data_IF_869208546128
#
_entry.id   IF_869208546128
#
_cell.length_a   1.000
_cell.length_b   1.000
_cell.length_c   1.000
_cell.angle_alpha   90.00
_cell.angle_beta   90.00
_cell.angle_gamma   90.00
#
_symmetry.space_group_name_H-M   'P 1'
#
loop_
_entity.id
_entity.type
_entity.pdbx_description
1 polymer ?
#
# COMPACT_ATOMS: atom_id res chain seq x y z
N UNK A 1 -22.72 -31.68 -10.21
CA UNK A 1 -22.40 -31.29 -11.64
C UNK A 1 -21.39 -29.96 -11.11
N UNK A 2 -20.08 -30.42 -10.78
CA UNK A 2 -18.91 -29.78 -10.83
C UNK A 2 -18.51 -28.81 -12.24
N UNK A 3 -18.89 -27.64 -11.92
CA UNK A 3 -18.23 -26.36 -13.35
C UNK A 3 -16.88 -26.46 -12.97
N UNK A 4 -16.47 -27.19 -13.67
CA UNK A 4 -14.74 -27.08 -13.79
C UNK A 4 -14.69 -25.71 -14.90
N UNK A 5 -14.76 -24.84 -14.81
CA UNK A 5 -14.36 -23.29 -15.14
C UNK A 5 -12.93 -24.12 -15.45
N UNK A 6 -12.31 -22.99 -17.01
CA UNK A 6 -11.11 -23.48 -16.86
C UNK A 6 -9.63 -22.34 -16.35
N UNK A 7 -10.64 -21.47 -15.87
CA UNK A 7 -9.81 -20.63 -15.04
C UNK A 7 -9.33 -20.55 -14.15
N UNK A 8 -10.28 -21.81 -13.08
CA UNK A 8 -9.54 -22.27 -12.00
C UNK A 8 -8.07 -23.33 -11.58
N UNK A 9 -7.69 -23.82 -13.25
CA UNK A 9 -6.23 -24.03 -12.69
C UNK A 9 -5.63 -22.56 -13.10
N UNK A 10 -5.62 -21.32 -13.65
CA UNK A 10 -5.19 -20.42 -13.47
C UNK A 10 -4.67 -19.49 -12.45
N UNK A 11 -5.76 -19.87 -11.35
CA UNK A 11 -5.54 -19.39 -10.16
C UNK A 11 -5.21 -19.98 -9.31
N UNK A 12 -4.19 -21.19 -9.31
CA UNK A 12 -3.18 -22.02 -8.87
C UNK A 12 -1.59 -20.90 -8.26
N UNK A 13 -1.35 -21.06 -6.80
CA UNK A 13 -0.20 -19.86 -6.63
C UNK A 13 0.81 -20.81 -7.16
N UNK A 14 2.03 -20.42 -7.85
CA UNK A 14 3.24 -20.81 -8.08
C UNK A 14 4.52 -20.89 -7.07
N UNK A 15 4.73 -21.37 -6.82
CA UNK A 15 5.70 -21.49 -5.41
C UNK A 15 7.04 -21.00 -5.89
N UNK A 16 7.42 -19.58 -5.33
CA UNK A 16 8.99 -18.92 -5.86
C UNK A 16 9.80 -19.56 -4.82
N UNK A 17 10.90 -19.72 -5.37
CA UNK A 17 12.19 -19.75 -4.25
C UNK A 17 12.79 -18.73 -3.78
N UNK A 18 12.88 -18.19 -2.93
CA UNK A 18 13.59 -16.57 -2.38
C UNK A 18 15.09 -17.08 -1.63
N UNK A 19 16.02 -16.60 -2.26
CA UNK A 19 17.42 -17.15 -0.97
C UNK A 19 17.58 -16.08 0.05
N UNK A 20 17.29 -15.93 0.85
CA UNK A 20 17.37 -14.92 2.56
C UNK A 20 19.56 -14.81 2.08
N UNK A 21 19.54 -13.47 2.96
CA UNK A 21 20.87 -13.31 2.92
C UNK A 21 22.20 -14.52 4.27
N UNK A 22 21.19 -15.27 4.73
CA UNK A 22 21.93 -16.55 5.35
C UNK A 22 22.22 -17.50 4.82
N UNK A 23 21.29 -17.66 3.68
CA UNK A 23 21.84 -18.62 2.44
C UNK A 23 20.49 -19.33 2.33
N UNK A 24 19.29 -19.38 3.57
CA UNK A 24 18.31 -20.33 3.94
C UNK A 24 16.98 -20.03 2.57
N UNK A 25 16.90 -20.86 1.86
CA UNK A 25 15.77 -21.10 1.07
C UNK A 25 14.16 -20.61 1.47
N UNK A 26 13.66 -19.82 1.09
CA UNK A 26 12.01 -19.69 1.42
C UNK A 26 10.98 -19.98 0.22
N UNK A 27 10.19 -20.42 0.10
CA UNK A 27 9.22 -20.83 -0.60
C UNK A 27 7.89 -19.94 -0.60
N UNK A 28 7.63 -19.16 -1.61
CA UNK A 28 6.76 -18.27 -1.37
C UNK A 28 5.71 -18.28 -2.50
N UNK A 29 4.79 -18.60 -1.88
CA UNK A 29 3.01 -18.70 -3.32
C UNK A 29 2.79 -17.60 -3.68
N UNK A 30 2.58 -17.32 -4.62
CA UNK A 30 3.03 -15.87 -6.31
C UNK A 30 2.15 -16.38 -6.85
N UNK A 31 0.82 -15.87 -7.00
CA UNK A 31 -0.34 -15.97 -7.97
C UNK A 31 0.04 -14.63 -9.31
N UNK A 32 -0.80 -15.07 -10.39
CA UNK A 32 0.07 -14.10 -11.55
C UNK A 32 -1.32 -13.40 -11.76
N UNK A 33 -0.45 -11.99 -11.71
CA UNK A 33 -2.03 -10.79 -12.00
C UNK A 33 -2.48 -10.69 -12.86
N UNK A 34 -1.96 -10.93 -13.96
CA UNK A 34 -2.88 -10.97 -15.21
C UNK A 34 -4.08 -11.91 -15.26
N UNK A 35 -3.36 -13.14 -14.68
CA UNK A 35 -4.77 -14.49 -14.26
C UNK A 35 -5.67 -13.78 -13.28
N UNK A 36 -5.54 -13.22 -12.57
CA UNK A 36 -6.06 -12.70 -11.14
C UNK A 36 -7.11 -11.44 -11.43
N UNK A 37 -6.24 -10.99 -12.15
CA UNK A 37 -7.27 -8.98 -12.99
C UNK A 37 -8.42 -9.78 -13.62
N UNK A 38 -7.99 -10.52 -14.82
CA UNK A 38 -8.88 -11.24 -15.44
C UNK A 38 -10.20 -12.19 -14.46
N UNK A 39 -9.96 -12.96 -13.92
CA UNK A 39 -10.88 -13.16 -13.05
C UNK A 39 -12.11 -12.05 -12.24
N UNK A 40 -11.47 -10.93 -12.19
CA UNK A 40 -12.68 -9.97 -11.40
C UNK A 40 -13.20 -9.64 -12.65
N UNK A 41 -12.18 -9.05 -14.21
CA UNK A 41 -13.13 -9.04 -15.08
C UNK A 41 -13.78 -9.59 -15.98
N UNK A 42 -13.71 -10.51 -16.11
CA UNK A 42 -14.51 -12.04 -16.57
C UNK A 42 -16.00 -12.21 -15.73
N UNK A 43 -15.77 -11.90 -14.45
CA UNK A 43 -17.37 -12.29 -13.48
C UNK A 43 -18.39 -11.63 -13.87
N UNK A 44 -19.41 -11.92 -14.65
CA UNK A 44 -20.10 -11.38 -14.63
C UNK A 44 -21.20 -10.42 -13.33
N UNK A 45 -20.89 -10.80 -12.53
CA UNK A 45 -21.45 -10.37 -11.50
C UNK A 45 -21.00 -9.37 -10.95
N UNK A 46 -19.28 -9.47 -10.54
CA UNK A 46 -18.49 -8.13 -10.09
C UNK A 46 -18.51 -7.01 -11.33
N UNK A 47 -18.58 -7.26 -12.72
CA UNK A 47 -18.65 -6.44 -13.67
C UNK A 47 -19.92 -6.02 -13.83
N UNK A 48 -20.63 -5.87 -13.49
CA UNK A 48 -22.19 -4.46 -13.09
C UNK A 48 -22.15 -3.67 -12.89
N UNK A 49 -22.55 -3.03 -13.88
CA UNK A 49 -22.59 -1.52 -13.58
C UNK A 49 -22.68 -0.66 -12.41
N UNK A 50 -23.52 -0.71 -11.93
CA UNK A 50 -23.59 -0.73 -10.30
C UNK A 50 -22.48 -1.07 -9.18
N UNK A 51 -21.61 -1.81 -9.67
CA UNK A 51 -20.43 -2.27 -8.97
C UNK A 51 -19.42 -1.04 -9.16
N UNK A 52 -19.74 -0.22 -10.38
CA UNK A 52 -18.32 0.69 -10.77
C UNK A 52 -18.89 2.42 -9.70
N UNK A 53 -17.60 2.68 -10.20
CA UNK A 53 -17.84 4.44 -9.01
C UNK A 53 -18.87 4.95 -10.29
N UNK A 54 -19.56 6.06 -9.49
CA UNK A 54 -20.51 6.58 -10.35
C UNK A 54 -20.22 7.96 -10.89
N UNK A 55 -20.46 8.08 -11.85
CA UNK A 55 -19.92 9.34 -12.71
C UNK A 55 -18.75 9.19 -13.29
N UNK A 56 -18.36 7.58 -13.23
CA UNK A 56 -16.67 7.07 -14.51
C UNK A 56 -16.89 6.07 -15.05
N UNK A 57 -16.46 6.37 -16.48
CA UNK A 57 -16.26 5.07 -17.45
C UNK A 57 -15.19 3.95 -16.84
N UNK A 58 -15.54 3.13 -16.62
CA UNK A 58 -14.39 1.89 -16.26
C UNK A 58 -13.78 1.64 -17.55
N UNK A 59 -14.35 1.63 -19.05
CA UNK A 59 -13.30 1.50 -20.04
C UNK A 59 -12.41 2.35 -20.58
N UNK A 60 -12.89 3.33 -20.55
CA UNK A 60 -12.02 4.45 -21.16
C UNK A 60 -11.02 5.59 -20.18
N UNK A 61 -11.77 5.70 -18.91
CA UNK A 61 -11.35 6.08 -17.68
C UNK A 61 -11.74 7.57 -17.32
N UNK A 62 -12.66 7.87 -18.31
CA UNK A 62 -13.19 9.08 -18.34
C UNK A 62 -13.92 9.47 -16.94
N UNK A 63 -13.63 10.65 -16.45
CA UNK A 63 -14.61 11.10 -15.40
C UNK A 63 -15.91 12.40 -15.58
N UNK A 64 -17.26 12.23 -15.61
CA UNK A 64 -17.75 12.75 -15.63
C UNK A 64 -17.77 14.19 -14.29
N UNK A 65 -17.01 15.42 -14.67
CA UNK A 65 -17.21 16.62 -13.65
C UNK A 65 -18.24 16.93 -13.69
N UNK A 66 -19.42 16.83 -14.19
CA UNK A 66 -21.10 17.28 -13.71
C UNK A 66 -21.69 16.52 -12.76
N UNK A 67 -20.80 15.21 -12.90
CA UNK A 67 -21.72 14.21 -11.87
C UNK A 67 -21.59 14.65 -10.38
N UNK A 68 -22.58 14.79 -9.76
CA UNK A 68 -22.65 15.21 -8.12
C UNK A 68 -21.78 14.13 -7.39
N UNK A 69 -21.45 13.16 -7.61
CA UNK A 69 -20.79 12.12 -6.75
C UNK A 69 -19.01 12.57 -6.85
N UNK A 70 -18.83 13.34 -7.97
CA UNK A 70 -17.38 13.80 -8.61
C UNK A 70 -17.36 15.64 -7.96
N UNK A 71 -17.89 16.08 -7.97
CA UNK A 71 -17.95 17.39 -6.96
C UNK A 71 -16.94 17.84 -6.10
N UNK A 72 -16.91 16.78 -5.25
CA UNK A 72 -16.02 16.77 -4.18
C UNK A 72 -15.07 15.30 -4.11
N UNK A 73 -14.23 15.22 -3.22
CA UNK A 73 -12.79 14.34 -3.47
C UNK A 73 -13.75 13.45 -2.61
N UNK A 74 -14.36 12.20 -3.28
CA UNK A 74 -15.26 10.85 -2.66
C UNK A 74 -14.49 9.93 -3.56
N UNK A 75 -14.38 9.75 -4.10
CA UNK A 75 -13.42 8.29 -5.03
C UNK A 75 -12.31 8.58 -5.70
N UNK A 76 -12.07 7.32 -6.10
CA UNK A 76 -10.47 7.40 -6.34
C UNK A 76 -9.87 7.99 -7.82
N UNK A 77 -11.38 8.14 -8.59
CA UNK A 77 -11.00 8.75 -9.44
C UNK A 77 -11.06 10.02 -9.74
N UNK A 78 -12.01 11.06 -8.59
CA UNK A 78 -11.93 11.87 -8.68
C UNK A 78 -10.20 12.65 -7.85
N UNK A 79 -9.37 11.62 -7.70
CA UNK A 79 -8.27 12.67 -6.77
C UNK A 79 -7.58 12.76 -7.94
N UNK A 80 -6.12 13.59 -7.57
CA UNK A 80 -5.83 14.69 -8.34
C UNK A 80 -4.97 13.92 -9.22
N UNK A 81 -4.41 12.99 -9.00
CA UNK A 81 -3.22 11.71 -9.45
C UNK A 81 -4.09 10.66 -10.72
N UNK A 82 -5.59 10.85 -10.82
CA UNK A 82 -5.89 9.90 -11.39
C UNK A 82 -5.53 10.07 -12.69
N UNK A 83 -5.92 11.76 -12.93
CA UNK A 83 -5.82 11.94 -14.52
C UNK A 83 -4.98 12.22 -15.19
N UNK A 84 -3.57 12.21 -14.34
CA UNK A 84 -2.29 12.31 -14.96
C UNK A 84 -1.71 10.63 -15.10
N UNK A 85 -2.05 9.88 -13.90
CA UNK A 85 -1.44 8.33 -14.56
C UNK A 85 -2.57 7.40 -15.82
N UNK A 86 -3.51 7.89 -15.86
CA UNK A 86 -4.74 7.50 -16.88
C UNK A 86 -3.78 8.05 -17.82
N UNK A 87 -3.83 9.19 -17.87
CA UNK A 87 -3.03 9.98 -19.51
C UNK A 87 -1.72 9.47 -19.75
N UNK A 88 -0.88 8.79 -18.69
CA UNK A 88 0.35 8.55 -18.62
C UNK A 88 0.50 7.06 -19.47
N UNK A 89 -0.36 6.25 -19.18
CA UNK A 89 -0.93 4.79 -18.99
C UNK A 89 -1.26 4.37 -20.40
N UNK A 90 -2.70 5.10 -20.73
CA UNK A 90 -3.16 5.11 -21.36
C UNK A 90 -2.80 5.74 -23.11
N UNK A 91 -2.67 5.45 -24.19
CA UNK A 91 -1.83 6.08 -24.85
C UNK A 91 -3.10 5.81 -26.42
N UNK A 92 -3.87 5.24 -26.38
CA UNK A 92 -4.83 4.46 -27.31
C UNK A 92 -6.18 4.36 -26.91
N UNK A 93 -7.40 4.51 -27.98
CA UNK A 93 -8.81 4.76 -27.54
C UNK A 93 -9.14 3.21 -27.14
N UNK A 94 -8.19 1.72 -27.40
CA UNK A 94 -8.40 0.71 -26.93
C UNK A 94 -7.93 0.63 -25.48
N UNK A 95 -7.66 1.23 -25.13
CA UNK A 95 -6.56 1.16 -23.75
C UNK A 95 -7.69 1.13 -22.49
N UNK A 96 -7.54 0.25 -22.03
CA UNK A 96 -8.32 0.30 -20.33
C UNK A 96 -7.40 0.59 -19.06
N UNK A 97 -8.03 1.58 -19.07
CA UNK A 97 -7.47 1.76 -17.29
C UNK A 97 -7.55 0.88 -16.44
N UNK A 98 -6.77 0.34 -15.64
CA UNK A 98 -6.56 -0.10 -14.82
C UNK A 98 -6.32 0.19 -13.24
N UNK A 99 -6.41 0.96 -12.66
CA UNK A 99 -5.88 1.02 -11.45
C UNK A 99 -5.91 0.14 -10.06
N UNK A 100 -4.69 -0.31 -9.58
CA UNK A 100 -4.49 -1.30 -8.13
C UNK A 100 -4.40 -0.53 -7.22
N UNK A 101 -5.65 -1.32 -6.63
CA UNK A 101 -5.20 -1.16 -5.10
C UNK A 101 -4.71 -2.16 -4.08
N UNK A 102 -3.60 -2.05 -3.60
CA UNK A 102 -2.80 -3.07 -2.73
C UNK A 102 -2.98 -2.69 -1.66
N UNK A 103 -3.53 -4.14 -0.57
CA UNK A 103 -3.20 -3.64 1.02
C UNK A 103 -2.88 -5.20 1.07
N UNK A 104 -1.53 -5.02 2.47
CA UNK A 104 -0.93 -5.90 3.15
C UNK A 104 -0.75 -5.47 4.37
N UNK A 105 -0.78 -6.41 5.40
CA UNK A 105 -1.29 -6.47 6.45
C UNK A 105 -0.75 -7.75 7.16
N UNK A 106 0.16 -7.30 8.52
CA UNK A 106 0.25 -8.85 9.02
C UNK A 106 -0.06 -9.89 10.04
N UNK A 107 -0.85 -10.99 9.40
CA UNK A 107 -1.75 -11.64 9.82
C UNK A 107 -1.23 -12.84 10.73
N UNK A 108 -2.06 -12.98 11.97
CA UNK A 108 -1.43 -14.23 12.41
C UNK A 108 -2.20 -15.37 12.00
N UNK A 109 -1.86 -16.81 11.93
CA UNK A 109 -2.61 -17.64 11.09
C UNK A 109 -2.70 -18.59 12.48
N UNK A 110 -2.59 -18.74 14.19
CA UNK A 110 -2.58 -19.36 15.04
C UNK A 110 -3.20 -18.60 16.02
N UNK A 111 -3.65 -19.25 17.33
CA UNK A 111 -3.83 -18.71 18.47
C UNK A 111 -2.62 -17.87 19.43
N UNK A 112 -2.02 -18.24 18.82
CA UNK A 112 -0.77 -17.64 19.60
C UNK A 112 0.50 -17.38 19.14
N UNK A 113 0.35 -16.75 17.73
CA UNK A 113 0.88 -15.98 17.21
C UNK A 113 2.77 -16.31 16.43
N UNK A 114 2.37 -17.42 16.69
CA UNK A 114 3.68 -17.77 16.35
C UNK A 114 3.83 -18.14 15.18
N UNK A 115 2.74 -18.34 14.30
CA UNK A 115 2.81 -18.53 12.72
C UNK A 115 2.14 -17.46 12.21
N UNK A 116 2.97 -16.74 11.60
CA UNK A 116 2.25 -15.37 10.82
C UNK A 116 2.53 -15.17 9.13
N UNK A 117 2.07 -14.63 8.47
CA UNK A 117 2.06 -13.79 6.85
C UNK A 117 1.59 -12.94 6.78
N UNK A 118 2.15 -12.26 5.87
CA UNK A 118 1.59 -11.04 5.22
C UNK A 118 1.00 -11.26 3.60
N UNK A 119 -0.22 -11.44 4.20
CA UNK A 119 -1.19 -11.66 2.57
C UNK A 119 -1.03 -10.31 2.20
N UNK A 120 -0.61 -10.46 0.62
CA UNK A 120 -0.76 -9.48 -0.39
C UNK A 120 -1.83 -9.44 -1.04
N UNK A 121 -2.89 -8.66 -1.21
CA UNK A 121 -3.88 -8.81 -1.89
C UNK A 121 -4.55 -7.20 -2.57
N UNK A 122 -5.35 -7.40 -3.16
CA UNK A 122 -5.62 -6.49 -4.47
C UNK A 122 -6.38 -6.25 -4.82
N UNK A 123 -7.09 -4.84 -4.82
CA UNK A 123 -8.90 -4.59 -5.72
C UNK A 123 -8.61 -3.58 -6.73
N UNK A 124 -9.62 -3.49 -7.65
CA UNK A 124 -8.96 -2.29 -8.86
C UNK A 124 -10.15 -1.63 -8.55
N UNK A 125 -9.50 -0.38 -8.99
CA UNK A 125 -9.65 1.21 -8.71
C UNK A 125 -11.13 1.61 -8.87
N UNK A 126 -11.56 1.23 -10.73
CA UNK A 126 -12.74 1.68 -10.20
C UNK A 126 -14.25 1.02 -10.03
N UNK A 127 -13.79 -0.07 -9.27
CA UNK A 127 -14.90 -0.11 -8.53
C UNK A 127 -15.36 0.28 -7.51
N UNK A 128 -16.89 0.96 -7.02
CA UNK A 128 -17.26 1.72 -5.61
C UNK A 128 -16.91 1.28 -4.33
N UNK A 129 -16.98 2.46 -3.58
CA UNK A 129 -16.24 1.76 -1.80
C UNK A 129 -16.93 1.05 -1.17
N UNK A 130 -18.36 0.64 -1.90
CA UNK A 130 -19.32 -0.39 -1.37
C UNK A 130 -18.68 -1.46 -1.70
N UNK A 131 -18.28 -2.09 -3.34
CA UNK A 131 -17.80 -2.93 -3.77
C UNK A 131 -16.38 -3.03 -2.77
N UNK A 132 -15.29 -2.10 -2.97
CA UNK A 132 -14.20 -1.68 -2.16
C UNK A 132 -13.80 -2.72 -1.22
N UNK A 133 -15.25 -2.49 -0.03
CA UNK A 133 -15.37 -2.57 1.17
C UNK A 133 -15.75 -4.27 1.42
N UNK A 134 -16.05 -5.69 0.54
CA UNK A 134 -16.55 -6.38 0.12
C UNK A 134 -15.51 -7.60 -0.20
N UNK A 135 -14.72 -8.38 0.05
CA UNK A 135 -14.21 -9.36 0.27
C UNK A 135 -14.01 -10.15 -0.97
N UNK A 136 -15.28 -10.07 -1.85
CA UNK A 136 -15.61 -10.77 -3.10
C UNK A 136 -14.73 -10.11 -3.99
N UNK A 137 -14.12 -8.72 -4.24
CA UNK A 137 -13.58 -8.30 -5.04
C UNK A 137 -12.32 -8.07 -4.52
N UNK A 138 -11.78 -8.55 -3.66
CA UNK A 138 -10.06 -8.80 -3.77
C UNK A 138 -10.21 -10.45 -4.26
N UNK A 139 -8.35 -10.13 -4.21
CA UNK A 139 -7.19 -11.09 -4.98
C UNK A 139 -6.42 -10.97 -4.42
N UNK A 140 -5.80 -12.37 -4.43
CA UNK A 140 -4.32 -12.13 -3.64
C UNK A 140 -3.37 -12.08 -4.80
N UNK A 141 -2.58 -11.77 -4.62
CA UNK A 141 -0.83 -11.38 -5.45
C UNK A 141 -0.06 -12.76 -4.81
N UNK A 142 -0.13 -12.85 -3.34
CA UNK A 142 1.20 -13.78 -3.05
C UNK A 142 1.18 -13.50 -1.20
N UNK A 143 1.77 -14.71 -0.64
CA UNK A 143 1.98 -14.30 0.59
C UNK A 143 3.33 -14.24 0.79
N UNK A 144 3.57 -13.28 1.67
CA UNK A 144 5.22 -13.25 2.54
C UNK A 144 5.32 -13.73 3.73
N UNK A 145 5.98 -14.57 3.91
CA UNK A 145 6.32 -15.39 5.33
C UNK A 145 6.72 -14.48 6.58
N UNK A 146 6.41 -14.99 7.56
CA UNK A 146 7.22 -14.21 8.87
C UNK A 146 8.57 -15.28 8.81
N UNK A 147 9.75 -14.06 7.93
CA UNK A 147 10.92 -14.69 8.20
C UNK A 147 11.51 -14.59 9.67
N UNK A 148 11.49 -15.97 10.13
CA UNK A 148 12.19 -16.05 11.59
C UNK A 148 13.95 -16.34 10.98
N UNK A 149 14.39 -15.58 11.81
CA UNK A 149 16.32 -15.97 11.85
C UNK A 149 16.46 -16.52 13.07
N UNK A 150 16.93 -17.48 12.93
CA UNK A 150 17.46 -18.37 14.27
C UNK A 150 17.89 -17.89 15.66
N UNK A 151 17.38 -18.31 17.02
CA UNK A 151 17.69 -18.09 18.18
C UNK A 151 18.94 -17.94 18.56
N UNK A 152 19.69 -17.71 18.06
CA UNK A 152 21.17 -17.99 18.54
C UNK A 152 21.83 -16.19 18.91
N UNK A 153 21.59 -15.96 20.02
CA UNK A 153 21.80 -14.81 20.87
C UNK A 153 22.89 -14.34 21.01
N UNK A 154 24.21 -15.24 20.14
CA UNK A 154 25.30 -14.65 19.31
C UNK A 154 25.25 -13.53 18.00
N UNK A 155 24.16 -13.71 16.82
CA UNK A 155 24.53 -13.29 15.94
C UNK A 155 23.00 -12.66 15.63
N UNK A 156 22.56 -11.64 16.00
CA UNK A 156 21.72 -11.26 15.44
C UNK A 156 21.52 -10.29 14.02
N UNK A 157 20.85 -10.34 13.69
CA UNK A 157 21.05 -10.63 11.85
C UNK A 157 20.58 -9.20 11.91
N UNK A 158 21.47 -8.42 11.29
CA UNK A 158 21.62 -6.51 11.38
C UNK A 158 20.02 -6.27 10.19
N UNK A 159 18.99 -5.49 11.21
CA UNK A 159 17.76 -5.20 10.71
C UNK A 159 17.77 -4.88 9.24
N UNK A 160 18.79 -4.19 8.36
CA UNK A 160 18.96 -3.81 6.97
C UNK A 160 18.79 -5.17 6.37
N UNK A 161 19.43 -6.49 6.38
CA UNK A 161 19.73 -7.99 5.81
C UNK A 161 18.14 -8.28 6.04
N UNK A 162 17.21 -7.76 7.67
CA UNK A 162 16.04 -8.68 7.60
C UNK A 162 14.86 -8.01 6.41
N UNK A 163 15.25 -6.59 6.28
CA UNK A 163 14.05 -5.81 5.72
C UNK A 163 14.90 -5.69 4.10
N UNK A 164 15.93 -6.67 4.09
CA UNK A 164 16.31 -6.58 2.52
C UNK A 164 15.76 -8.30 2.02
N UNK A 165 15.64 -8.91 2.92
CA UNK A 165 14.80 -10.14 2.67
C UNK A 165 13.28 -10.15 2.24
N UNK A 166 12.70 -9.48 3.58
CA UNK A 166 11.28 -8.94 2.98
C UNK A 166 10.56 -8.30 1.84
N UNK A 167 12.02 -7.44 1.15
CA UNK A 167 12.10 -6.95 -0.21
C UNK A 167 12.07 -7.94 -1.34
N UNK A 168 13.23 -8.90 -0.96
CA UNK A 168 13.43 -9.95 -2.04
C UNK A 168 11.90 -10.93 -1.94
N UNK A 169 11.43 -11.18 -0.80
CA UNK A 169 10.16 -11.74 -0.77
C UNK A 169 8.87 -10.78 -1.77
N UNK A 170 8.71 -9.56 -1.47
CA UNK A 170 7.89 -8.53 -2.02
C UNK A 170 8.16 -8.95 -3.79
N UNK A 171 9.38 -8.49 -3.97
CA UNK A 171 9.95 -8.33 -5.42
C UNK A 171 9.47 -9.62 -6.20
N UNK A 172 9.37 -11.08 -5.95
CA UNK A 172 8.58 -11.89 -6.09
C UNK A 172 7.07 -11.74 -6.06
N UNK A 173 6.50 -11.20 -5.55
CA UNK A 173 4.94 -11.13 -5.55
C UNK A 173 4.86 -10.23 -6.82
N UNK A 174 5.34 -9.23 -6.87
CA UNK A 174 4.88 -8.03 -7.56
C UNK A 174 6.52 -8.59 -9.20
N UNK A 175 6.14 -9.53 -9.27
CA UNK A 175 7.11 -9.70 -10.79
C UNK A 175 6.21 -9.73 -11.56
N UNK A 176 4.75 -10.30 -11.78
CA UNK A 176 3.86 -10.48 -12.75
C UNK A 176 3.21 -9.20 -12.84
N UNK A 177 3.44 -8.32 -11.86
CA UNK A 177 2.99 -6.37 -12.48
C UNK A 177 3.55 -6.20 -13.53
N UNK A 178 5.18 -6.00 -13.18
CA UNK A 178 6.20 -5.65 -13.29
C UNK A 178 6.29 -6.18 -14.80
N UNK A 179 6.24 -7.39 -15.20
CA UNK A 179 6.06 -8.01 -16.84
C UNK A 179 4.62 -7.14 -17.55
N UNK A 180 3.86 -7.08 -16.90
CA UNK A 180 2.26 -6.91 -17.47
C UNK A 180 2.78 -5.19 -18.15
N UNK A 181 3.61 -4.60 -16.89
CA UNK A 181 3.55 -2.83 -17.69
C UNK A 181 4.66 -3.36 -18.71
N UNK A 182 6.09 -4.23 -18.67
CA UNK A 182 6.94 -4.27 -19.42
C UNK A 182 6.35 -4.56 -21.08
N UNK A 183 5.88 -5.04 -20.92
CA UNK A 183 4.97 -5.41 -21.89
C UNK A 183 3.77 -4.73 -22.55
N UNK A 184 3.66 -3.25 -21.89
CA UNK A 184 2.62 -2.54 -22.08
C UNK A 184 1.28 -2.57 -22.24
N UNK A 185 0.74 -3.90 -21.34
CA UNK A 185 -0.64 -4.14 -20.54
C UNK A 185 -1.05 -5.51 -21.21
N UNK A 186 -1.61 -5.79 -21.76
CA UNK A 186 -2.22 -7.39 -22.23
C UNK A 186 -3.48 -7.28 -22.83
N UNK A 187 -3.72 -8.04 -23.90
CA UNK A 187 -5.08 -7.65 -24.30
C UNK A 187 -5.97 -8.74 -23.81
N UNK A 188 -7.45 -8.22 -23.41
CA UNK A 188 -8.67 -9.08 -23.13
C UNK A 188 -9.92 -8.80 -23.71
N UNK A 189 -10.67 -9.26 -23.62
CA UNK A 189 -12.67 -9.44 -23.60
C UNK A 189 -12.80 -9.12 -22.47
N UNK A 190 -13.43 -8.19 -22.12
CA UNK A 190 -14.16 -7.59 -21.16
C UNK A 190 -15.69 -7.18 -21.94
N UNK A 191 -16.83 -7.60 -21.28
CA UNK A 191 -17.94 -7.97 -21.07
C UNK A 191 -18.16 -7.43 -22.82
N UNK A 192 -17.50 -8.17 -23.88
CA UNK A 192 -17.59 -8.54 -25.36
C UNK A 192 -16.90 -7.38 -25.93
N UNK A 193 -16.45 -6.64 -24.94
CA UNK A 193 -14.90 -5.73 -25.89
C UNK A 193 -13.84 -5.67 -25.60
N UNK A 194 -13.29 -5.79 -26.70
CA UNK A 194 -11.75 -5.69 -26.91
C UNK A 194 -10.56 -4.61 -26.55
N UNK A 195 -10.56 -5.01 -25.78
CA UNK A 195 -9.47 -4.25 -24.78
C UNK A 195 -7.88 -4.49 -24.41
N UNK A 196 -7.01 -3.08 -24.42
CA UNK A 196 -5.93 -3.56 -24.21
C UNK A 196 -5.40 -2.96 -22.49
N UNK A 197 -5.36 -4.17 -21.61
CA UNK A 197 -5.48 -3.86 -19.96
C UNK A 197 -4.25 -3.00 -19.62
N UNK A 198 -4.13 -1.71 -19.28
CA UNK A 198 -3.30 -0.90 -19.10
C UNK A 198 -3.40 -0.93 -17.16
N UNK A 199 -2.38 -1.59 -16.28
CA UNK A 199 -2.30 -0.90 -15.04
C UNK A 199 -1.55 -0.16 -14.99
N UNK A 200 -1.72 0.22 -13.39
CA UNK A 200 -1.10 0.78 -12.31
C UNK A 200 -1.28 0.72 -10.98
N UNK A 201 0.15 0.62 -9.92
CA UNK A 201 -0.97 0.97 -8.57
C UNK A 201 -0.85 2.00 -8.03
N UNK A 202 -2.44 2.43 -7.88
CA UNK A 202 -2.73 4.05 -7.64
C UNK A 202 -2.45 3.90 -6.05
N UNK A 203 -2.96 3.39 -5.50
CA UNK A 203 -2.57 3.10 -3.69
C UNK A 203 -2.13 1.66 -3.00
N UNK A 204 -0.73 1.80 -1.96
CA UNK A 204 -0.70 0.72 -1.27
C UNK A 204 -1.37 1.12 0.34
N UNK A 205 -1.90 0.12 0.78
CA UNK A 205 -2.90 0.42 2.24
C UNK A 205 -2.44 -0.28 3.25
N UNK A 206 -2.06 0.07 4.01
CA UNK A 206 -1.57 -0.37 5.03
C UNK A 206 -1.56 0.10 6.42
N UNK A 207 -0.92 -0.38 7.85
CA UNK A 207 -0.80 0.56 9.12
C UNK A 207 0.48 1.46 9.02
N UNK A 208 0.72 2.40 9.98
CA UNK A 208 2.23 2.98 9.92
C UNK A 208 3.15 2.28 9.62
N UNK A 209 3.24 0.87 10.53
CA UNK A 209 4.56 0.40 10.34
C UNK A 209 4.59 -0.32 9.43
N UNK A 210 3.17 -1.27 8.57
CA UNK A 210 4.06 -1.80 7.78
C UNK A 210 3.97 -0.89 6.02
N UNK A 211 3.63 0.39 6.38
CA UNK A 211 3.60 1.40 5.18
C UNK A 211 5.36 1.72 5.10
N UNK A 212 5.76 1.78 6.77
CA UNK A 212 6.92 2.36 6.61
C UNK A 212 8.29 0.87 6.72
N UNK A 213 7.78 -0.24 6.34
CA UNK A 213 8.21 -1.20 6.10
C UNK A 213 8.41 -1.35 4.77
N UNK A 214 7.41 -1.67 3.55
CA UNK A 214 7.19 -1.47 2.36
C UNK A 214 8.23 -0.45 1.85
N UNK A 215 8.50 0.86 2.43
CA UNK A 215 9.41 1.94 1.88
C UNK A 215 10.74 1.83 1.93
N UNK A 216 10.98 1.06 3.10
CA UNK A 216 12.30 0.03 3.66
C UNK A 216 12.51 1.58 5.08
N UNK A 217 12.01 2.26 5.40
CA UNK A 217 11.94 3.30 6.46
C UNK A 217 12.00 2.80 7.82
N UNK A 218 12.77 3.71 8.42
CA UNK A 218 13.41 3.27 10.04
C UNK A 218 11.68 3.08 11.16
N UNK A 219 11.54 2.14 11.58
CA UNK A 219 10.81 2.11 12.49
C UNK A 219 10.66 3.44 14.07
N UNK A 220 9.76 3.26 14.34
CA UNK A 220 9.33 4.64 15.67
C UNK A 220 10.37 5.66 15.82
N UNK A 221 9.90 6.41 16.67
CA UNK A 221 10.48 7.53 17.19
C UNK A 221 11.91 7.80 17.47
N UNK A 222 13.07 6.93 17.32
CA UNK A 222 14.02 6.89 17.85
C UNK A 222 14.80 8.37 17.46
N UNK A 223 15.63 8.67 18.39
CA UNK A 223 16.37 10.00 17.83
C UNK A 223 17.28 9.86 16.59
N UNK A 224 17.66 8.44 16.15
CA UNK A 224 18.63 8.26 14.55
C UNK A 224 17.36 8.50 13.78
N UNK A 225 16.44 8.55 13.48
CA UNK A 225 15.37 8.49 12.49
C UNK A 225 15.73 10.57 12.28
N UNK A 226 15.86 10.82 11.15
CA UNK A 226 16.07 12.43 10.64
C UNK A 226 14.81 12.83 10.23
N UNK A 227 14.09 11.81 9.92
CA UNK A 227 12.81 12.14 8.90
C UNK A 227 11.89 11.29 9.55
N UNK A 228 10.82 11.71 10.17
CA UNK A 228 10.27 10.92 10.91
C UNK A 228 8.81 10.37 9.95
N UNK A 229 8.47 11.67 9.67
CA UNK A 229 7.35 11.06 7.98
C UNK A 229 8.26 10.86 6.84
N UNK A 230 7.38 9.50 6.15
CA UNK A 230 8.24 8.64 5.04
C UNK A 230 7.53 9.99 4.08
N UNK A 231 7.05 10.94 3.53
CA UNK A 231 6.26 11.70 2.39
C UNK A 231 6.78 12.61 2.24
N UNK A 232 7.51 13.28 3.39
CA UNK A 232 8.25 14.52 3.29
C UNK A 232 9.46 14.79 3.84
N UNK A 233 10.34 15.90 3.78
CA UNK A 233 11.28 16.26 4.23
C UNK A 233 11.45 16.70 5.87
N UNK A 234 10.52 16.63 6.07
CA UNK A 234 10.21 17.50 7.34
C UNK A 234 11.17 16.50 8.95
N UNK A 235 12.05 17.23 9.15
CA UNK A 235 12.76 17.07 10.65
C UNK A 235 12.08 16.44 11.80
N UNK A 236 13.09 15.84 12.53
CA UNK A 236 12.37 15.28 13.81
C UNK A 236 12.18 16.99 14.65
N UNK A 237 12.68 17.72 14.55
CA UNK A 237 13.12 19.21 15.55
C UNK A 237 12.14 20.16 14.83
N UNK A 238 11.26 19.64 13.34
CA UNK A 238 10.42 20.79 13.13
C UNK A 238 9.00 20.49 13.05
N UNK A 239 9.02 18.74 13.59
CA UNK A 239 7.80 18.41 13.90
C UNK A 239 7.00 19.33 15.24
N UNK A 240 7.50 20.27 16.05
CA UNK A 240 6.08 20.88 16.40
C UNK A 240 6.04 22.52 15.96
N UNK A 241 6.68 23.01 14.48
CA UNK A 241 6.43 23.98 13.84
C UNK A 241 5.43 23.72 13.34
N UNK A 242 4.02 24.89 13.61
CA UNK A 242 2.87 24.85 12.74
C UNK A 242 3.15 24.89 11.19
N UNK A 243 3.84 25.91 10.36
CA UNK A 243 4.51 25.99 8.97
C UNK A 243 5.92 25.23 8.78
N UNK A 244 6.09 24.29 9.17
CA UNK A 244 7.64 23.70 8.54
C UNK A 244 7.83 23.62 7.12
N UNK A 245 8.82 24.24 6.88
CA UNK A 245 9.34 24.56 5.45
C UNK A 245 9.84 22.65 5.03
N UNK A 246 8.97 22.07 4.56
CA UNK A 246 9.29 20.87 4.25
C UNK A 246 8.63 20.88 2.60
N UNK A 247 9.16 19.95 2.07
CA UNK A 247 8.73 19.05 0.67
C UNK A 247 8.77 17.98 0.31
N UNK A 248 7.92 17.39 -0.64
CA UNK A 248 7.81 15.45 -0.72
C UNK A 248 9.11 15.42 -1.12
N UNK A 249 9.18 13.98 -0.55
CA UNK A 249 10.12 12.87 -0.96
C UNK A 249 9.88 12.62 -2.16
N UNK A 250 11.17 12.58 -2.96
CA UNK A 250 10.61 12.52 -4.41
C UNK A 250 11.46 10.78 -4.98
N UNK A 251 11.12 10.28 -5.63
CA UNK A 251 12.03 9.18 -6.30
C UNK A 251 12.97 9.27 -6.45
N UNK A 252 13.39 10.15 -7.28
CA UNK A 252 15.02 10.82 -7.31
C UNK A 252 15.74 10.80 -6.32
N UNK A 253 15.33 11.20 -4.74
CA UNK A 253 16.30 10.86 -3.91
C UNK A 253 17.04 9.79 -3.79
N UNK A 254 15.61 8.75 -3.41
CA UNK A 254 16.33 7.36 -3.31
C UNK A 254 17.29 6.69 -4.58
N UNK A 255 16.78 6.52 -5.41
CA UNK A 255 17.76 6.64 -6.69
C UNK A 255 19.16 6.77 -6.65
N UNK A 256 19.56 8.28 -5.98
CA UNK A 256 19.92 9.16 -6.44
C UNK A 256 21.41 8.23 -4.86
N UNK A 257 20.76 8.16 -3.92
CA UNK A 257 21.38 7.53 -2.62
C UNK A 257 21.84 5.93 -2.88
N UNK A 258 21.00 5.19 -3.98
CA UNK A 258 21.26 4.15 -4.18
C UNK A 258 22.54 4.10 -5.00
N UNK A 259 22.34 4.80 -6.50
CA UNK A 259 23.67 4.88 -7.08
C UNK A 259 24.92 5.85 -6.01
N UNK A 260 24.25 6.43 -5.34
CA UNK A 260 25.92 6.75 -4.78
C UNK A 260 26.79 5.53 -3.69
N UNK A 261 25.15 5.06 -3.16
CA UNK A 261 26.12 3.64 -2.53
C UNK A 261 26.88 3.09 -3.17
N UNK A 262 26.73 2.77 -4.82
CA UNK A 262 27.24 1.76 -5.81
C UNK A 262 28.73 2.59 -5.97
N UNK A 263 28.54 3.95 -5.86
CA UNK A 263 29.74 4.91 -6.55
C UNK A 263 30.70 4.84 -5.40
N UNK A 264 30.30 4.87 -3.91
CA UNK A 264 30.90 5.42 -2.78
C UNK A 264 29.78 5.21 -1.53
N UNK A 265 30.40 3.66 -0.31
CA UNK A 265 29.33 3.32 0.18
C UNK A 265 29.57 4.41 1.53
N UNK A 266 30.58 5.03 1.66
CA UNK A 266 30.36 6.01 3.00
C UNK A 266 29.35 6.91 2.91
N UNK A 267 29.42 7.71 1.24
CA UNK A 267 28.21 8.41 0.78
C UNK A 267 26.97 8.29 1.05
N UNK A 268 27.05 7.06 0.25
CA UNK A 268 25.60 6.30 -0.10
C UNK A 268 24.80 6.17 1.05
N UNK A 269 25.70 5.89 2.31
CA UNK A 269 25.08 5.06 3.77
C UNK A 269 24.52 6.39 4.47
N UNK A 270 25.42 7.36 3.85
CA UNK A 270 25.28 8.85 5.02
C UNK A 270 23.73 9.33 3.99
N UNK A 271 23.75 9.06 3.01
CA UNK A 271 22.58 9.75 2.13
C UNK A 271 20.68 8.88 2.68
N UNK A 272 21.04 7.80 2.83
CA UNK A 272 20.07 6.69 3.51
C UNK A 272 19.65 6.95 4.68
N UNK A 273 21.19 7.37 5.30
CA UNK A 273 20.55 7.94 7.24
C UNK A 273 20.06 9.33 7.13
N UNK A 274 20.10 10.13 6.31
CA UNK A 274 19.51 11.38 5.92
C UNK A 274 17.91 10.89 5.66
N UNK A 275 17.74 10.40 4.70
CA UNK A 275 16.36 9.85 4.08
C UNK A 275 15.50 9.37 5.26
N UNK A 276 16.04 8.65 6.28
CA UNK A 276 15.50 7.59 7.41
C UNK A 276 15.45 6.29 7.03
N UNK A 277 15.94 5.72 5.64
CA UNK A 277 15.66 4.66 4.98
C UNK A 277 16.70 3.53 5.25
N UNK A 278 16.33 2.54 5.08
CA UNK A 278 17.31 1.18 5.10
C UNK A 278 18.52 0.81 3.46
N UNK A 279 19.20 0.96 3.75
CA UNK A 279 20.22 0.74 1.84
C UNK A 279 20.13 -0.63 1.44
N UNK A 280 18.49 -0.50 1.16
CA UNK A 280 17.73 -2.08 0.66
C UNK A 280 17.72 -1.84 -0.95
N UNK A 281 17.86 -2.98 -1.96
CA UNK A 281 16.89 -2.86 -3.30
C UNK A 281 14.85 -2.49 -2.20
N UNK A 282 14.48 -1.69 -3.09
CA UNK A 282 13.11 -2.01 -2.59
C UNK A 282 12.52 -2.32 -3.81
N UNK A 283 11.85 -2.93 -3.13
CA UNK A 283 10.63 -3.48 -4.36
C UNK A 283 9.55 -2.93 -5.04
N UNK A 284 9.56 -1.99 -4.32
CA UNK A 284 8.43 -1.34 -4.71
C UNK A 284 9.03 0.17 -5.80
N UNK A 285 10.41 0.50 -5.52
CA UNK A 285 11.18 1.04 -6.44
C UNK A 285 11.96 0.36 -7.67
N UNK A 286 11.64 -1.09 -7.96
CA UNK A 286 12.13 -1.68 -8.82
C UNK A 286 12.02 -1.10 -10.18
N UNK A 287 12.64 -1.18 -11.79
CA UNK A 287 13.03 -1.31 -12.16
C UNK A 287 11.47 -1.68 -13.19
N UNK A 288 10.31 -0.43 -13.71
CA UNK A 288 9.17 -1.28 -14.45
C UNK A 288 7.89 -1.87 -13.64
N UNK A 289 8.36 -1.21 -11.92
CA UNK A 289 7.17 -1.15 -11.43
C UNK A 289 5.64 0.43 -11.77
N UNK A 290 4.75 -0.02 -12.18
CA UNK A 290 3.85 0.74 -12.86
C UNK A 290 2.80 1.87 -11.31
N UNK A 291 3.52 3.09 -10.88
CA UNK A 291 3.18 3.56 -10.54
C UNK A 291 1.81 4.73 -10.27
N UNK A 292 1.12 5.13 -9.70
CA UNK A 292 0.18 6.39 -10.39
C UNK A 292 1.02 7.61 -10.53
N UNK A 293 1.92 8.04 -9.05
CA UNK A 293 2.79 8.80 -9.06
C UNK A 293 4.39 8.41 -9.44
N UNK A 294 4.84 8.85 -10.55
CA UNK A 294 6.32 8.59 -10.83
C UNK A 294 7.11 9.91 -10.28
N UNK A 295 7.06 10.35 -9.82
CA UNK A 295 7.82 11.69 -9.01
C UNK A 295 7.97 11.13 -7.84
N UNK A 296 6.98 11.30 -7.01
CA UNK A 296 7.20 11.36 -5.49
C UNK A 296 7.37 9.55 -5.69
N UNK A 297 6.76 8.72 -6.11
CA UNK A 297 6.93 7.30 -6.08
C UNK A 297 5.80 6.83 -4.86
N UNK A 298 6.35 5.17 -4.16
CA UNK A 298 5.57 4.96 -3.54
C UNK A 298 5.43 5.54 -1.77
N UNK A 299 5.73 6.36 -1.67
CA UNK A 299 5.23 6.88 -0.45
C UNK A 299 4.14 7.79 -0.85
N UNK A 300 3.68 9.20 -1.85
CA UNK A 300 2.90 9.44 -2.00
C UNK A 300 1.86 8.85 -1.92
N UNK A 301 1.67 7.40 -2.31
CA UNK A 301 0.87 6.29 -2.68
C UNK A 301 0.58 5.87 -1.30
N UNK A 302 1.06 5.96 -0.43
CA UNK A 302 0.75 5.46 0.72
C UNK A 302 -0.16 6.36 1.90
N UNK A 303 -1.29 6.74 1.94
CA UNK A 303 -2.26 7.19 2.46
C UNK A 303 -2.11 7.16 4.14
N UNK A 304 -2.22 7.87 4.62
CA UNK A 304 -2.09 8.14 6.47
C UNK A 304 -2.92 6.85 6.85
N UNK A 305 -3.11 6.24 8.04
CA UNK A 305 -4.16 5.27 8.42
C UNK A 305 -4.52 5.94 9.67
N UNK A 306 -6.06 6.42 9.16
CA UNK A 306 -6.87 7.10 10.51
C UNK A 306 -6.56 6.67 11.74
N UNK A 307 -7.01 5.23 11.59
CA UNK A 307 -7.04 4.39 12.92
C UNK A 307 -5.50 4.29 13.92
N UNK A 308 -4.46 4.08 13.55
CA UNK A 308 -3.04 4.53 14.06
C UNK A 308 -2.91 6.10 14.69
N UNK A 309 -2.91 6.97 13.18
CA UNK A 309 -2.32 8.14 13.64
C UNK A 309 -3.24 8.75 14.07
N UNK A 310 -4.98 9.06 13.81
CA UNK A 310 -6.19 9.45 14.64
C UNK A 310 -6.25 9.05 16.01
N UNK A 311 -6.60 8.00 15.56
CA UNK A 311 -7.66 7.20 17.06
C UNK A 311 -6.61 6.80 18.01
N UNK A 312 -5.58 5.31 17.64
CA UNK A 312 -4.47 5.27 18.22
C UNK A 312 -3.49 6.10 18.70
N UNK A 313 -3.00 7.20 18.13
CA UNK A 313 -1.97 8.21 18.02
C UNK A 313 -2.60 9.27 19.13
N UNK A 314 -3.01 10.39 18.12
CA UNK A 314 -3.56 11.32 18.70
C UNK A 314 -4.09 11.66 19.25
N UNK A 315 -5.80 11.13 19.12
CA UNK A 315 -6.67 11.12 20.59
C UNK A 315 -6.68 10.21 21.80
N UNK A 316 -5.46 9.53 21.96
CA UNK A 316 -5.21 8.71 22.78
C UNK A 316 -4.51 9.93 23.83
N UNK A 317 -3.73 10.86 22.91
CA UNK A 317 -2.90 11.51 23.91
C UNK A 317 -4.12 12.95 24.22
N UNK A 318 -4.42 13.44 23.47
CA UNK A 318 -5.47 14.08 23.51
C UNK A 318 -6.68 13.57 24.54
N UNK A 319 -6.89 12.69 24.84
CA UNK A 319 -8.19 11.99 26.09
C UNK A 319 -6.85 12.02 27.53
N UNK A 320 -6.02 11.58 27.14
CA UNK A 320 -4.93 11.46 28.30
C UNK A 320 -4.87 13.14 29.15
N UNK A 321 -4.64 13.87 28.00
CA UNK A 321 -4.24 15.33 28.54
C UNK A 321 -5.49 16.09 28.72
N UNK A 322 -7.07 15.46 28.72
CA UNK A 322 -8.15 16.17 28.68
C UNK A 322 -8.64 15.34 30.49
N UNK A 323 -7.96 14.02 30.53
CA UNK A 323 -8.43 13.40 31.66
C UNK A 323 -7.62 13.85 33.18
N UNK A 324 -6.34 14.44 32.32
CA UNK A 324 -5.45 15.29 33.38
C UNK A 324 -6.02 16.59 33.42
N UNK A 325 -6.34 17.45 32.67
CA UNK A 325 -6.59 18.41 33.09
C UNK A 325 -8.39 18.33 33.90
N UNK A 326 -8.60 17.59 33.86
CA UNK A 326 -10.66 17.40 34.14
C UNK A 326 -10.05 16.87 35.76
N UNK A 327 -9.27 15.91 36.10
CA UNK A 327 -8.66 15.27 37.11
C UNK A 327 -7.97 16.78 38.24
N UNK A 328 -7.48 17.10 37.28
CA UNK A 328 -6.89 19.44 38.34
C UNK A 328 -8.06 19.86 38.21
N UNK A 329 -9.14 20.05 37.35
CA UNK A 329 -9.87 20.93 37.72
C UNK A 329 -11.17 20.45 38.10
N UNK A 330 -11.10 19.17 38.79
CA UNK A 330 -12.60 18.76 39.53
C UNK A 330 -13.71 18.73 38.40
N UNK A 331 -13.99 18.53 37.36
CA UNK A 331 -14.85 18.72 36.24
C UNK A 331 -15.20 16.94 35.77
N UNK A 332 -14.88 16.34 36.43
CA UNK A 332 -14.83 14.83 36.29
C UNK A 332 -16.34 14.82 36.81
N UNK A 333 -17.33 15.13 37.66
CA UNK A 333 -18.42 15.01 37.78
C UNK A 333 -19.51 15.20 36.80
N UNK A 334 -18.82 16.45 36.24
CA UNK A 334 -20.22 17.11 35.17
C UNK A 334 -19.87 16.29 33.76
N UNK A 335 -18.99 16.01 33.19
CA UNK A 335 -18.69 14.95 32.18
C UNK A 335 -18.74 13.33 32.66
N UNK A 336 -18.78 12.60 33.73
CA UNK A 336 -19.66 11.91 33.90
C UNK A 336 -21.27 11.73 33.62
N UNK A 337 -21.79 13.07 33.99
CA UNK A 337 -23.13 13.39 33.88
C UNK A 337 -23.87 13.84 32.11
N UNK A 338 -22.51 14.13 31.84
CA UNK A 338 -22.64 14.29 30.57
C UNK A 338 -22.65 12.94 29.38
N UNK A 339 -21.65 12.30 29.89
CA UNK A 339 -21.54 10.79 29.43
C UNK A 339 -22.94 10.12 29.67
N UNK A 340 -23.34 9.79 30.87
CA UNK A 340 -25.24 9.17 31.00
C UNK A 340 -25.85 9.67 30.15
N UNK A 341 -26.32 11.06 29.62
CA UNK A 341 -27.10 11.98 29.08
C UNK A 341 -27.06 11.46 27.59
N UNK A 342 -25.66 11.26 26.92
CA UNK A 342 -25.46 11.18 25.58
C UNK A 342 -25.75 9.63 25.78
N UNK A 343 -25.94 8.60 26.27
CA UNK A 343 -25.93 7.33 27.09
C UNK A 343 -27.78 7.16 26.72
N UNK A 344 -28.16 7.88 27.08
CA UNK A 344 -29.76 7.77 27.27
C UNK A 344 -30.48 8.47 26.07
N UNK A 345 -29.58 9.77 25.25
CA UNK A 345 -30.32 9.89 24.29
C UNK A 345 -29.72 9.38 22.76
N UNK A 346 -29.59 7.82 22.84
CA UNK A 346 -29.33 7.11 21.88
C UNK A 346 -30.69 5.73 22.02
N UNK A 347 -31.25 5.79 22.52
CA UNK A 347 -32.49 5.45 22.29
C UNK A 347 -34.19 5.34 21.64
#
# INVERSE_FOLDING_TARGET
MEITHPSVTALRPVNKQVTLHDGTQVSIPVFDARSMIMDIMTNPVLMRKENFAEGYNGFTGDVDNNHPSNLNYGEIHTGDEWIPARDHYCQSENDMPVGIIIFGDKSHTDLHGALALTPIIFTLSFFNEKCRNNHKFWRVLGYVPNLSYGKNKSNKTPTVNKVQDEHNCLSCVFESIRQIHKNNGFRARVLDVDVNVKIWIHYFIGDTEGNNKWLGHYQGSNPGVQRPYRDCTCGFYDLSNPNPSCVYVTMNETRDAMRDLQENEAVGLMRFKELSRHPIKNALTEKNMPLSDMYHGPSAMMPPEVMHVSMAGMLKYMFQSMSWYIGETKLRDEIDKMHVRMLLDVK
#
